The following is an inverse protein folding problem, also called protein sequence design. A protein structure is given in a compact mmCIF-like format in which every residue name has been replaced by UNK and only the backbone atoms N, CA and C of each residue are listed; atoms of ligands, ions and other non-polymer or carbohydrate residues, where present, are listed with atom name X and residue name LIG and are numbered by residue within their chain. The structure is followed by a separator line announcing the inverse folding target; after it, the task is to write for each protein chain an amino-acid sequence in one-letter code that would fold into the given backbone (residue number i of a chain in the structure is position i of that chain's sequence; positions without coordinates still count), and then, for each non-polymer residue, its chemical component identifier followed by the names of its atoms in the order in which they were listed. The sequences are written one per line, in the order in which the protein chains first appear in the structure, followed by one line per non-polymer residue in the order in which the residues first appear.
data_IF_989528774567
#
_entry.id   IF_989528774567
#
_cell.length_a   1.000
_cell.length_b   1.000
_cell.length_c   1.000
_cell.angle_alpha   90.00
_cell.angle_beta   90.00
_cell.angle_gamma   90.00
#
_symmetry.space_group_name_H-M   'P 1'
#
loop_
_entity.id
_entity.type
_entity.pdbx_description
1 polymer ?
#
# COMPACT_ATOMS: atom_id res chain seq x y z
N UNK A 1 -5.58 11.49 11.37
CA UNK A 1 -4.09 11.15 12.42
C UNK A 1 -3.57 12.55 10.68
N UNK A 2 -2.95 13.48 11.56
CA UNK A 2 -2.43 14.89 10.91
C UNK A 2 -1.23 14.43 10.21
N UNK A 3 -1.20 14.53 8.95
CA UNK A 3 -0.02 14.47 8.21
C UNK A 3 1.23 14.92 8.90
N UNK A 4 2.22 14.49 9.56
CA UNK A 4 3.60 15.06 10.02
C UNK A 4 4.50 15.07 8.85
N UNK A 5 4.74 16.28 8.98
CA UNK A 5 6.08 16.71 7.56
C UNK A 5 7.22 15.79 8.11
N UNK A 6 8.30 15.52 7.36
CA UNK A 6 9.45 14.78 7.69
C UNK A 6 10.22 15.86 8.42
N UNK A 7 10.33 17.42 8.41
CA UNK A 7 10.86 18.35 9.07
C UNK A 7 10.27 18.28 10.47
N UNK A 8 9.44 17.96 11.03
CA UNK A 8 9.12 17.95 12.36
C UNK A 8 9.82 16.52 12.81
N UNK A 9 9.51 15.38 11.99
CA UNK A 9 10.11 14.14 12.65
C UNK A 9 11.74 14.59 12.79
N UNK A 10 12.26 15.08 12.09
CA UNK A 10 14.07 15.41 12.08
C UNK A 10 13.86 16.50 13.65
N UNK A 11 13.49 17.97 13.43
CA UNK A 11 13.27 18.28 14.41
C UNK A 11 13.02 17.81 15.92
N UNK A 12 12.38 16.46 16.10
CA UNK A 12 11.69 15.83 16.84
C UNK A 12 12.96 15.12 17.32
N UNK A 13 13.64 14.57 16.92
CA UNK A 13 14.98 13.37 16.77
C UNK A 13 16.13 14.11 17.28
N UNK A 14 16.11 15.38 16.66
CA UNK A 14 17.71 16.25 17.10
C UNK A 14 17.42 16.60 18.30
N UNK A 15 15.84 17.52 18.69
CA UNK A 15 16.07 17.70 19.77
C UNK A 15 16.31 16.49 21.17
N UNK A 16 15.78 15.62 20.93
CA UNK A 16 15.94 14.27 21.78
C UNK A 16 17.09 13.71 21.66
N UNK A 17 18.09 13.35 20.46
CA UNK A 17 19.94 13.49 20.47
C UNK A 17 20.48 14.58 21.27
N UNK A 18 20.48 15.75 21.70
CA UNK A 18 20.88 16.72 22.30
C UNK A 18 20.55 16.75 23.34
N UNK A 19 19.76 15.30 24.04
CA UNK A 19 19.24 15.39 25.04
C UNK A 19 18.12 16.16 26.14
N UNK A 20 17.23 16.13 24.92
CA UNK A 20 15.67 16.55 25.54
C UNK A 20 15.25 15.26 25.70
N UNK A 21 14.37 15.03 27.06
CA UNK A 21 13.61 14.04 27.00
C UNK A 21 12.26 13.82 26.33
N UNK A 22 12.17 12.34 26.16
CA UNK A 22 10.78 12.35 25.55
C UNK A 22 9.56 13.22 25.63
N UNK A 23 9.11 13.64 27.00
CA UNK A 23 8.50 14.51 27.89
C UNK A 23 8.44 15.87 27.85
N UNK A 24 9.45 16.33 27.68
CA UNK A 24 9.75 17.73 27.27
C UNK A 24 9.75 18.22 25.52
N UNK A 25 10.07 16.85 24.88
CA UNK A 25 9.94 16.76 23.62
C UNK A 25 8.19 17.12 22.93
N UNK A 26 7.49 16.06 23.51
CA UNK A 26 6.50 16.09 23.64
C UNK A 26 5.83 17.34 23.91
N UNK A 27 5.70 17.77 25.09
CA UNK A 27 5.66 19.39 25.45
C UNK A 27 5.76 20.58 24.68
N UNK A 28 7.18 20.54 24.10
CA UNK A 28 7.94 21.48 23.24
C UNK A 28 7.07 21.43 21.80
N UNK A 29 6.55 20.37 21.06
CA UNK A 29 6.31 20.56 19.78
C UNK A 29 4.93 20.14 19.73
N UNK A 30 4.12 20.09 21.10
CA UNK A 30 2.19 19.99 20.98
C UNK A 30 2.10 18.75 20.51
N UNK A 31 3.08 17.52 20.28
CA UNK A 31 2.79 16.40 20.05
C UNK A 31 2.32 15.07 21.08
N UNK A 32 1.85 14.22 20.72
CA UNK A 32 1.66 12.72 21.71
C UNK A 32 3.21 12.10 21.84
N UNK A 33 2.79 12.19 23.24
CA UNK A 33 4.27 11.09 23.40
C UNK A 33 4.49 9.88 22.65
N UNK A 34 3.46 9.16 21.95
CA UNK A 34 3.37 8.33 21.41
C UNK A 34 3.90 8.70 19.95
N UNK A 35 3.64 9.78 19.68
CA UNK A 35 4.17 10.25 18.03
C UNK A 35 5.50 10.60 18.24
N UNK A 36 6.13 11.64 19.61
CA UNK A 36 7.53 11.14 19.81
C UNK A 36 8.28 9.86 19.62
N UNK A 37 7.20 8.61 20.52
CA UNK A 37 8.46 7.89 20.40
C UNK A 37 8.49 7.29 18.94
N UNK A 38 7.20 7.05 18.26
CA UNK A 38 7.70 6.79 16.82
C UNK A 38 8.69 7.62 15.74
N UNK A 39 8.40 8.72 16.15
CA UNK A 39 10.05 10.02 15.27
C UNK A 39 11.09 9.82 15.66
N UNK A 40 11.04 9.23 17.16
CA UNK A 40 12.43 8.76 17.53
C UNK A 40 12.53 7.46 16.84
N UNK A 41 11.81 6.34 16.98
CA UNK A 41 11.80 5.13 16.33
C UNK A 41 12.04 4.83 14.95
N UNK A 42 11.37 5.95 14.28
CA UNK A 42 11.37 5.99 12.77
C UNK A 42 11.96 6.83 12.08
N UNK A 43 13.16 6.80 10.78
CA UNK A 43 13.72 7.83 10.44
C UNK A 43 12.64 8.88 9.84
N UNK A 44 11.70 8.39 8.93
CA UNK A 44 10.87 9.40 8.74
C UNK A 44 9.28 8.67 8.45
N UNK A 45 8.35 9.58 8.46
CA UNK A 45 6.84 9.19 9.09
C UNK A 45 6.60 7.75 8.34
N UNK A 46 6.22 6.82 8.88
CA UNK A 46 5.59 5.68 8.39
C UNK A 46 4.48 6.04 7.77
N UNK A 47 5.02 5.87 6.11
CA UNK A 47 3.75 6.22 5.49
C UNK A 47 2.63 5.41 5.60
N UNK A 48 1.67 4.87 4.68
CA UNK A 48 0.86 3.98 4.40
C UNK A 48 1.26 2.66 4.34
N UNK A 49 0.78 1.47 6.26
CA UNK A 49 1.41 0.55 5.89
C UNK A 49 0.03 -0.67 6.40
N UNK A 50 -0.31 -1.22 5.12
CA UNK A 50 -1.22 -1.64 5.09
C UNK A 50 -1.11 -2.97 6.39
N UNK A 51 -1.74 -2.94 7.28
CA UNK A 51 -1.37 -4.17 8.65
C UNK A 51 -2.21 -5.79 8.19
N UNK A 52 -2.59 -5.68 7.29
CA UNK A 52 -3.41 -7.38 6.77
C UNK A 52 -2.94 -7.29 5.34
N UNK A 53 -2.35 -8.34 4.80
CA UNK A 53 -2.58 -8.81 3.66
C UNK A 53 -3.95 -8.13 2.43
N UNK A 54 -3.82 -8.38 1.72
CA UNK A 54 -5.06 -7.92 0.68
C UNK A 54 -5.62 -8.60 0.20
N UNK A 55 -6.97 -8.72 0.93
CA UNK A 55 -7.87 -9.66 0.49
C UNK A 55 -8.51 -9.30 -0.76
N UNK A 56 -8.47 -10.33 -1.56
CA UNK A 56 -9.21 -10.13 -2.68
C UNK A 56 -10.05 -11.66 -3.20
N UNK A 57 -11.36 -11.42 -1.87
CA UNK A 57 -12.24 -12.16 -1.73
C UNK A 57 -13.22 -12.71 -3.17
N UNK A 58 -13.15 -11.57 -4.41
CA UNK A 58 -13.52 -12.27 -5.74
C UNK A 58 -13.01 -12.27 -6.92
N UNK A 59 -11.81 -12.46 -6.90
CA UNK A 59 -10.78 -12.26 -7.41
C UNK A 59 -9.69 -13.21 -7.39
N UNK A 60 -9.18 -14.09 -6.32
CA UNK A 60 -8.62 -15.29 -5.76
C UNK A 60 -8.54 -16.32 -6.40
N UNK A 61 -9.80 -16.76 -6.66
CA UNK A 61 -10.27 -18.15 -7.59
C UNK A 61 -9.91 -18.32 -8.99
N UNK A 62 -10.24 -16.72 -9.45
CA UNK A 62 -9.68 -16.65 -11.02
C UNK A 62 -8.05 -16.12 -11.08
N UNK A 63 -6.99 -16.11 -10.55
CA UNK A 63 -5.90 -15.33 -10.11
C UNK A 63 -4.84 -16.47 -11.23
N UNK A 64 -5.30 -17.96 -10.54
CA UNK A 64 -4.38 -19.06 -11.60
C UNK A 64 -4.94 -19.13 -13.47
N UNK A 65 -5.93 -19.06 -13.31
CA UNK A 65 -6.47 -18.80 -14.98
C UNK A 65 -5.97 -17.34 -15.39
N UNK A 66 -5.76 -16.52 -14.66
CA UNK A 66 -5.33 -15.07 -15.54
C UNK A 66 -4.11 -15.15 -15.49
N UNK A 67 -3.27 -15.89 -14.64
CA UNK A 67 -1.77 -16.06 -14.77
C UNK A 67 -1.87 -16.86 -16.09
N UNK A 68 -2.37 -18.35 -16.08
CA UNK A 68 -2.08 -19.03 -17.55
C UNK A 68 -2.45 -18.27 -18.57
N UNK A 69 -3.55 -17.48 -19.18
CA UNK A 69 -3.61 -16.73 -19.96
C UNK A 69 -2.16 -15.68 -20.30
N UNK A 70 -2.13 -15.08 -19.75
CA UNK A 70 -1.31 -14.24 -19.45
C UNK A 70 0.23 -14.84 -19.77
N UNK A 71 0.97 -16.01 -19.44
CA UNK A 71 2.01 -16.69 -19.47
C UNK A 71 1.75 -17.27 -21.40
N UNK A 72 0.64 -17.93 -21.67
CA UNK A 72 0.22 -18.07 -22.99
C UNK A 72 0.47 -16.52 -23.56
N UNK A 73 -0.24 -15.17 -23.65
CA UNK A 73 -0.11 -14.21 -24.13
C UNK A 73 1.53 -13.83 -24.57
N UNK A 74 2.40 -14.25 -23.54
CA UNK A 74 4.11 -13.52 -23.63
C UNK A 74 4.07 -14.32 -24.80
N UNK A 75 4.26 -15.53 -24.92
CA UNK A 75 4.78 -16.69 -26.01
C UNK A 75 3.79 -16.09 -27.65
N UNK A 76 2.82 -15.04 -27.84
CA UNK A 76 2.19 -14.71 -29.36
C UNK A 76 3.22 -13.20 -29.79
N UNK A 77 2.81 -12.67 -30.56
CA UNK A 77 3.42 -11.39 -31.00
C UNK A 77 2.63 -10.36 -30.45
N UNK A 78 2.86 -9.14 -29.81
CA UNK A 78 2.06 -7.90 -29.00
C UNK A 78 0.98 -7.50 -29.65
N UNK A 79 0.92 -7.90 -30.87
CA UNK A 79 -0.76 -7.56 -31.34
C UNK A 79 -1.82 -8.14 -31.58
N UNK A 80 -1.40 -9.97 -30.49
CA UNK A 80 -2.35 -10.93 -30.62
C UNK A 80 -2.39 -11.41 -29.50
N UNK A 81 -1.51 -10.65 -28.25
CA UNK A 81 -1.76 -10.28 -26.87
C UNK A 81 -3.12 -10.16 -26.37
N UNK A 82 -3.87 -10.34 -25.44
CA UNK A 82 -5.23 -10.12 -24.87
C UNK A 82 -5.12 -8.89 -24.07
N UNK A 83 -6.03 -7.87 -24.66
CA UNK A 83 -6.26 -6.41 -23.40
C UNK A 83 -6.63 -7.29 -22.08
N UNK A 84 -6.73 -6.47 -20.77
CA UNK A 84 -7.26 -6.38 -19.78
C UNK A 84 -9.14 -6.86 -20.14
N UNK A 85 -9.44 -6.24 -21.14
CA UNK A 85 -11.15 -6.12 -21.45
C UNK A 85 -11.19 -7.49 -21.93
N UNK A 86 -10.19 -7.98 -23.00
CA UNK A 86 -10.40 -9.64 -23.37
C UNK A 86 -10.59 -10.60 -22.37
N UNK A 87 -9.87 -10.52 -21.58
CA UNK A 87 -9.01 -11.58 -20.15
C UNK A 87 -10.76 -10.75 -19.31
N UNK A 88 -10.60 -10.08 -19.03
CA UNK A 88 -11.90 -9.19 -18.56
C UNK A 88 -13.53 -10.09 -18.89
N UNK A 89 -13.51 -10.23 -20.31
CA UNK A 89 -14.70 -10.96 -21.17
C UNK A 89 -15.13 -12.35 -21.33
N UNK A 90 -13.49 -12.69 -21.19
CA UNK A 90 -13.18 -14.48 -21.09
C UNK A 90 -13.71 -14.64 -19.93
N UNK A 91 -13.59 -14.33 -19.11
CA UNK A 91 -13.46 -14.42 -17.36
C UNK A 91 -15.03 -14.50 -16.67
N UNK A 92 -15.98 -13.94 -17.41
CA UNK A 92 -17.21 -13.41 -17.34
C UNK A 92 -18.11 -14.62 -18.12
N UNK A 93 -17.44 -14.67 -19.24
CA UNK A 93 -18.34 -15.69 -20.50
C UNK A 93 -18.28 -17.23 -19.92
N UNK A 94 -16.71 -17.43 -19.67
CA UNK A 94 -15.98 -18.92 -18.87
C UNK A 94 -16.26 -19.15 -17.68
N UNK A 95 -16.10 -18.08 -16.89
CA UNK A 95 -16.22 -18.72 -15.37
C UNK A 95 -17.46 -18.02 -14.33
N UNK A 96 -18.55 -17.28 -14.97
CA UNK A 96 -19.30 -16.26 -14.33
C UNK A 96 -18.56 -15.05 -13.40
N UNK A 97 -17.57 -14.90 -13.97
CA UNK A 97 -17.24 -13.94 -12.79
C UNK A 97 -18.14 -12.90 -12.63
N UNK A 98 -18.60 -12.62 -11.00
CA UNK A 98 -19.62 -11.50 -10.43
C UNK A 98 -18.59 -9.87 -10.28
N UNK A 99 -17.34 -9.94 -10.87
CA UNK A 99 -16.51 -8.58 -10.14
C UNK A 99 -16.55 -7.74 -11.52
N UNK A 100 -16.44 -6.43 -11.48
CA UNK A 100 -16.40 -5.59 -12.10
C UNK A 100 -14.98 -5.36 -12.88
N UNK A 101 -14.88 -4.91 -14.11
CA UNK A 101 -13.78 -4.16 -15.04
C UNK A 101 -12.98 -3.23 -13.90
N UNK A 102 -13.69 -2.54 -13.31
CA UNK A 102 -13.05 -1.61 -12.56
C UNK A 102 -13.70 -1.82 -10.89
N UNK A 103 -12.52 -1.35 -9.88
CA UNK A 103 -12.37 -1.41 -8.16
C UNK A 103 -13.55 -0.36 -7.74
N UNK A 104 -14.56 0.36 -9.09
CA UNK A 104 -14.82 1.56 -7.45
C UNK A 104 -16.56 1.28 -8.18
#
# INVERSE_FOLDING_TARGET
MGIYTVELYLKVRLAVSEGMSRRQAAKHFNISRDSVSKMVSYSTPPGYQRQLPIRRPKLDAFVSTIEHWLEEDLKVPRKQRHTAKRVFDQLRDERDFTGGYTII
#
